data_IF_145067774185
#
_entry.id   IF_145067774185
#
_cell.length_a   1.000
_cell.length_b   1.000
_cell.length_c   1.000
_cell.angle_alpha   90.00
_cell.angle_beta   90.00
_cell.angle_gamma   90.00
#
_symmetry.space_group_name_H-M   'P 1'
#
loop_
_entity.id
_entity.type
_entity.pdbx_description
1 polymer ?
#
# COMPACT_ATOMS: atom_id res chain seq x y z
N UNK A 1 21.39 -36.79 31.22
CA UNK A 1 20.23 -36.36 30.99
C UNK A 1 20.21 -35.31 29.91
N UNK A 2 20.36 -35.66 28.26
CA UNK A 2 20.14 -34.49 27.31
C UNK A 2 18.63 -34.34 27.11
N UNK A 3 18.27 -33.78 27.07
CA UNK A 3 16.66 -33.51 26.62
C UNK A 3 17.38 -32.58 25.22
N UNK A 4 17.22 -33.72 24.43
CA UNK A 4 16.53 -33.59 22.86
C UNK A 4 15.44 -32.44 22.87
N UNK A 5 15.61 -31.66 22.34
CA UNK A 5 14.86 -30.80 21.88
C UNK A 5 14.75 -30.28 20.36
N UNK A 6 13.67 -31.42 20.30
CA UNK A 6 13.05 -31.51 18.70
C UNK A 6 12.86 -30.35 18.36
N UNK A 7 12.88 -29.63 17.66
CA UNK A 7 12.34 -28.59 16.91
C UNK A 7 11.27 -29.27 16.21
N UNK A 8 9.95 -29.39 16.46
CA UNK A 8 8.52 -29.34 15.82
C UNK A 8 8.95 -28.72 14.25
N UNK A 9 8.60 -29.58 13.29
CA UNK A 9 8.22 -28.77 11.79
C UNK A 9 8.02 -27.91 11.69
N UNK A 10 6.93 -27.04 12.20
CA UNK A 10 6.80 -25.64 12.64
C UNK A 10 7.62 -24.45 12.72
N UNK A 11 8.89 -24.52 13.50
CA UNK A 11 10.08 -23.89 13.69
C UNK A 11 11.06 -23.94 12.55
N UNK A 12 10.94 -25.06 11.99
CA UNK A 12 12.29 -23.74 11.04
C UNK A 12 11.50 -23.28 9.82
N UNK A 13 12.42 -22.23 10.15
CA UNK A 13 12.10 -20.84 8.80
C UNK A 13 12.37 -21.17 7.32
N UNK A 14 11.12 -21.52 6.59
CA UNK A 14 10.96 -21.46 5.21
C UNK A 14 11.74 -20.54 4.37
N UNK A 15 12.85 -20.62 4.20
CA UNK A 15 14.01 -20.40 2.78
C UNK A 15 12.60 -19.46 1.99
N UNK A 16 12.61 -18.45 1.41
CA UNK A 16 11.29 -17.55 0.72
C UNK A 16 12.20 -17.40 -0.70
N UNK A 17 11.50 -17.47 -1.84
CA UNK A 17 11.17 -16.91 -3.12
C UNK A 17 11.67 -15.50 -3.41
N UNK A 18 12.24 -14.90 -3.89
CA UNK A 18 11.76 -13.35 -3.96
C UNK A 18 10.60 -13.32 -4.88
N UNK A 19 9.83 -12.03 -4.84
CA UNK A 19 8.79 -11.98 -5.38
C UNK A 19 8.77 -11.60 -7.13
N UNK A 20 9.78 -11.07 -7.48
CA UNK A 20 10.21 -11.13 -8.77
C UNK A 20 10.58 -12.38 -9.75
N UNK A 21 11.07 -13.18 -8.51
CA UNK A 21 11.86 -15.04 -9.21
C UNK A 21 10.34 -15.29 -9.60
N UNK A 22 9.11 -15.74 -8.09
CA UNK A 22 7.99 -16.58 -8.25
C UNK A 22 7.37 -16.09 -9.50
N UNK A 23 7.07 -15.01 -9.71
CA UNK A 23 6.20 -14.00 -10.67
C UNK A 23 6.57 -14.55 -12.08
N UNK A 24 8.06 -14.57 -12.34
CA UNK A 24 8.58 -14.52 -13.94
C UNK A 24 8.71 -15.73 -13.63
N UNK A 25 9.39 -17.12 -13.04
CA UNK A 25 9.38 -18.23 -12.86
C UNK A 25 7.97 -19.30 -12.63
N UNK A 26 7.07 -18.74 -12.64
CA UNK A 26 6.23 -19.24 -12.23
C UNK A 26 5.98 -20.42 -10.92
N UNK A 27 6.85 -19.88 -9.94
CA UNK A 27 6.65 -21.30 -8.97
C UNK A 27 6.34 -20.08 -7.73
N UNK A 28 5.92 -20.94 -6.67
CA UNK A 28 6.00 -20.06 -5.14
C UNK A 28 6.40 -20.92 -4.15
N UNK A 29 6.49 -21.33 -3.24
CA UNK A 29 6.80 -21.38 -1.69
C UNK A 29 6.03 -21.24 -0.95
N UNK A 30 5.57 -21.97 -0.49
CA UNK A 30 4.12 -21.80 0.78
C UNK A 30 4.00 -23.10 1.46
N UNK A 31 3.07 -22.63 2.49
CA UNK A 31 2.62 -23.97 3.13
C UNK A 31 1.61 -24.52 3.18
N UNK A 32 0.78 -25.51 3.10
CA UNK A 32 -0.37 -26.45 3.13
C UNK A 32 -1.49 -25.75 4.40
N UNK A 33 -2.04 -25.95 4.40
CA UNK A 33 -3.08 -25.99 5.50
C UNK A 33 -2.50 -26.83 6.87
N UNK A 34 -1.91 -28.13 6.34
CA UNK A 34 -0.95 -28.86 7.84
C UNK A 34 -0.15 -28.24 8.23
N UNK A 35 0.75 -27.43 7.68
CA UNK A 35 1.73 -26.53 7.89
C UNK A 35 3.29 -27.40 7.15
N UNK A 36 3.14 -27.99 5.80
CA UNK A 36 4.50 -28.90 5.25
C UNK A 36 4.02 -27.59 4.02
N UNK A 37 5.65 -28.14 4.42
CA UNK A 37 6.36 -26.70 2.56
C UNK A 37 5.64 -27.73 0.99
N UNK A 38 5.18 -26.54 0.38
CA UNK A 38 4.27 -26.57 -0.87
C UNK A 38 4.97 -25.99 -1.63
N UNK A 39 5.11 -26.23 -2.95
CA UNK A 39 5.56 -25.47 -4.33
C UNK A 39 4.89 -25.74 -4.68
N UNK A 40 3.90 -24.26 -5.53
CA UNK A 40 3.11 -24.15 -6.14
C UNK A 40 3.50 -23.71 -7.34
N UNK A 41 3.40 -24.42 -8.62
CA UNK A 41 4.41 -24.69 -9.90
C UNK A 41 2.36 -24.19 -10.97
N UNK A 42 2.88 -23.24 -12.27
CA UNK A 42 1.97 -22.76 -12.58
C UNK A 42 2.52 -23.37 -13.77
N UNK A 43 2.03 -24.42 -15.05
CA UNK A 43 2.84 -24.77 -16.52
C UNK A 43 3.11 -24.43 -16.68
N UNK A 44 4.34 -24.58 -17.71
CA UNK A 44 5.46 -23.75 -18.33
C UNK A 44 6.77 -23.21 -17.44
N UNK A 45 6.93 -23.50 -16.06
CA UNK A 45 7.80 -23.24 -15.27
C UNK A 45 9.43 -24.00 -15.51
N UNK A 46 10.19 -23.95 -15.33
CA UNK A 46 11.16 -24.00 -16.21
C UNK A 46 12.16 -25.42 -14.77
N UNK A 47 12.71 -25.88 -15.36
CA UNK A 47 13.14 -26.61 -14.55
C UNK A 47 14.20 -26.07 -13.57
N UNK A 48 14.89 -25.26 -13.72
CA UNK A 48 15.94 -24.44 -12.87
C UNK A 48 15.42 -23.62 -12.09
N UNK A 49 14.16 -23.25 -12.23
CA UNK A 49 12.81 -22.64 -11.17
C UNK A 49 12.48 -23.60 -10.07
N UNK A 50 12.17 -25.06 -10.61
CA UNK A 50 11.63 -25.71 -10.04
C UNK A 50 12.94 -25.87 -9.09
N UNK A 51 14.27 -26.49 -9.23
CA UNK A 51 15.08 -27.05 -8.48
C UNK A 51 15.90 -26.01 -7.36
N UNK A 52 15.59 -24.43 -8.19
CA UNK A 52 15.85 -23.65 -7.01
C UNK A 52 14.54 -23.55 -5.94
N UNK A 53 13.64 -23.30 -6.08
CA UNK A 53 12.92 -23.54 -5.29
C UNK A 53 12.83 -24.53 -4.61
N UNK A 54 12.74 -25.46 -4.98
CA UNK A 54 12.95 -27.23 -3.95
C UNK A 54 14.62 -26.74 -3.37
N UNK A 55 15.84 -26.43 -3.54
CA UNK A 55 17.06 -25.91 -2.44
C UNK A 55 16.45 -24.89 -1.24
N UNK A 56 15.63 -23.55 -1.69
CA UNK A 56 15.40 -22.84 -0.96
C UNK A 56 14.96 -23.55 -0.27
N UNK A 57 13.72 -24.28 -0.16
CA UNK A 57 13.46 -25.17 0.72
C UNK A 57 13.17 -26.75 1.38
N UNK A 58 15.04 -26.75 1.24
CA UNK A 58 15.44 -27.78 2.01
C UNK A 58 15.94 -29.20 1.36
N UNK A 59 14.73 -29.05 0.48
CA UNK A 59 14.59 -30.38 -0.50
C UNK A 59 13.10 -31.12 0.37
N UNK A 60 12.29 -30.34 1.26
CA UNK A 60 11.29 -30.65 1.95
C UNK A 60 9.71 -30.63 1.35
N UNK A 61 9.95 -29.89 0.49
CA UNK A 61 8.66 -29.26 -0.30
C UNK A 61 7.38 -30.69 -1.35
N UNK A 62 6.90 -30.62 -1.30
CA UNK A 62 5.80 -31.16 -2.29
C UNK A 62 5.71 -30.22 -3.30
N UNK A 63 5.73 -30.68 -4.43
CA UNK A 63 5.04 -29.76 -6.18
C UNK A 63 3.46 -30.08 -6.03
N UNK A 64 2.90 -28.90 -6.63
CA UNK A 64 1.48 -29.19 -6.97
C UNK A 64 1.17 -27.90 -8.15
N UNK A 65 1.02 -28.71 -9.05
CA UNK A 65 0.63 -27.78 -10.16
C UNK A 65 -0.62 -27.45 -10.64
N UNK A 66 -0.83 -25.54 -10.37
CA UNK A 66 -1.82 -25.15 -10.40
C UNK A 66 -2.45 -24.21 -11.35
N UNK A 67 -3.65 -23.99 -12.15
CA UNK A 67 -4.21 -22.85 -12.95
C UNK A 67 -3.37 -21.86 -13.14
N UNK A 68 -3.27 -21.02 -14.01
CA UNK A 68 -2.33 -19.68 -13.87
C UNK A 68 -3.61 -18.76 -12.99
N UNK A 69 -4.52 -18.77 -12.86
CA UNK A 69 -5.50 -17.71 -11.95
C UNK A 69 -5.35 -18.01 -11.01
N UNK A 70 -5.57 -19.19 -10.47
CA UNK A 70 -4.94 -19.77 -8.81
C UNK A 70 -3.92 -19.62 -8.11
N UNK A 71 -2.44 -19.16 -9.59
CA UNK A 71 -1.23 -18.76 -9.00
C UNK A 71 -0.95 -17.92 -9.09
N UNK A 72 -1.90 -16.82 -9.98
CA UNK A 72 -1.85 -15.72 -8.99
C UNK A 72 -2.48 -14.55 -8.12
N UNK A 73 -3.38 -15.53 -8.00
CA UNK A 73 -4.29 -15.13 -6.47
C UNK A 73 -3.35 -15.96 -5.19
N UNK A 74 -2.50 -17.20 -5.48
CA UNK A 74 -1.83 -17.40 -4.84
C UNK A 74 -0.31 -16.53 -4.56
N UNK A 75 -0.08 -16.04 -5.63
CA UNK A 75 1.19 -14.78 -5.30
C UNK A 75 1.07 -14.29 -4.80
N UNK A 76 -0.65 -13.20 -4.53
CA UNK A 76 -0.77 -12.16 -4.39
C UNK A 76 -0.77 -12.46 -2.53
N UNK A 77 -1.46 -13.82 -2.06
CA UNK A 77 -1.62 -13.95 -0.96
C UNK A 77 -0.31 -14.90 0.05
N UNK A 78 0.14 -15.16 -0.62
CA UNK A 78 1.71 -15.42 -0.20
C UNK A 78 2.96 -14.07 0.12
N UNK A 79 2.66 -13.05 -1.10
CA UNK A 79 3.80 -12.18 -0.72
C UNK A 79 3.16 -10.51 -0.12
N UNK A 80 1.83 -10.56 0.28
CA UNK A 80 0.94 -9.39 0.82
C UNK A 80 1.43 -9.45 2.71
N UNK A 81 1.74 -9.89 2.87
CA UNK A 81 2.20 -10.03 4.50
C UNK A 81 3.45 -9.31 4.43
N UNK A 82 4.63 -9.80 3.70
CA UNK A 82 5.97 -9.71 3.01
C UNK A 82 5.66 -8.17 3.04
N UNK A 83 5.03 -7.39 2.03
CA UNK A 83 5.45 -5.97 1.68
C UNK A 83 4.73 -5.10 2.33
N UNK A 84 4.12 -5.67 4.02
CA UNK A 84 3.98 -4.63 5.20
C UNK A 84 5.31 -4.78 6.04
N UNK A 85 5.43 -5.80 6.31
CA UNK A 85 6.62 -6.26 7.17
C UNK A 85 8.01 -5.53 6.65
N UNK A 86 8.33 -5.94 5.19
CA UNK A 86 9.55 -5.41 5.04
C UNK A 86 9.57 -3.47 4.76
N UNK A 87 8.23 -3.34 4.80
CA UNK A 87 7.89 -1.69 4.96
C UNK A 87 8.35 -1.26 6.78
N UNK A 88 7.63 -2.33 7.29
CA UNK A 88 7.81 -1.81 8.39
C UNK A 88 9.41 -2.19 9.03
N UNK A 89 10.03 -2.76 8.25
CA UNK A 89 11.54 -3.14 9.12
C UNK A 89 12.51 -1.60 8.12
N UNK A 90 12.11 -0.35 7.13
CA UNK A 90 12.82 0.00 6.56
C UNK A 90 12.40 2.02 7.01
N UNK A 91 12.09 1.47 8.53
CA UNK A 91 11.74 2.46 9.22
C UNK A 91 12.89 3.61 9.71
N UNK A 92 14.41 2.73 9.54
CA UNK A 92 15.75 3.12 9.90
C UNK A 92 16.21 3.63 8.57
N UNK A 93 15.93 3.93 7.79
CA UNK A 93 16.78 4.54 6.17
C UNK A 93 16.70 6.24 6.57
N UNK A 94 17.91 6.57 7.41
CA UNK A 94 17.98 7.95 7.17
C UNK A 94 17.22 8.77 6.39
N UNK A 95 17.29 10.39 7.18
CA UNK A 95 16.70 11.30 6.38
C UNK A 95 17.34 11.70 5.84
N UNK A 96 19.03 11.48 5.28
CA UNK A 96 19.71 12.21 4.49
C UNK A 96 19.88 11.18 3.20
N UNK A 97 18.76 10.29 2.31
CA UNK A 97 19.01 9.41 1.30
C UNK A 97 18.12 10.63 -0.14
N UNK A 98 19.26 10.93 -0.63
CA UNK A 98 18.60 11.64 -1.55
C UNK A 98 17.81 10.80 -2.96
N UNK A 99 16.19 11.22 -3.31
CA UNK A 99 15.45 10.06 -3.60
C UNK A 99 15.66 9.86 -5.03
N UNK A 100 16.32 11.07 -5.82
CA UNK A 100 16.70 11.00 -7.01
C UNK A 100 17.81 9.82 -7.32
N UNK A 101 19.32 9.70 -6.23
CA UNK A 101 20.39 8.77 -6.17
C UNK A 101 20.17 7.73 -5.45
N UNK A 102 18.73 7.28 -5.22
CA UNK A 102 18.06 5.98 -4.90
C UNK A 102 17.51 5.75 -5.94
N UNK A 103 16.88 7.08 -6.83
CA UNK A 103 16.19 5.94 -8.05
C UNK A 103 16.95 5.29 -9.43
N UNK A 104 17.83 6.12 -9.32
CA UNK A 104 19.77 6.01 -10.08
C UNK A 104 20.33 4.80 -9.53
N UNK A 105 20.15 4.47 -8.44
CA UNK A 105 20.68 3.04 -7.77
C UNK A 105 20.29 1.92 -8.06
N UNK A 106 18.72 1.87 -8.44
CA UNK A 106 18.00 1.07 -8.81
C UNK A 106 18.60 0.65 -10.32
N UNK A 107 18.94 -0.64 -10.02
CA UNK A 107 19.65 -1.50 -11.43
C UNK A 107 18.54 -1.86 -12.74
N UNK A 108 18.83 -1.48 -13.93
CA UNK A 108 18.08 -1.80 -14.71
C UNK A 108 17.64 -3.14 -14.87
N UNK A 109 16.37 -3.56 -15.47
CA UNK A 109 15.47 -4.61 -15.33
C UNK A 109 16.26 -6.32 -15.65
N UNK A 110 17.14 -5.93 -16.45
CA UNK A 110 17.92 -7.50 -16.49
C UNK A 110 18.13 -7.91 -14.95
N UNK A 111 19.24 -7.10 -14.20
CA UNK A 111 20.07 -7.18 -13.21
C UNK A 111 18.76 -7.46 -12.12
N UNK A 112 17.75 -6.85 -12.19
CA UNK A 112 16.32 -7.11 -10.67
C UNK A 112 15.89 -8.48 -11.08
N UNK A 113 15.85 -9.05 -12.25
CA UNK A 113 14.95 -10.29 -12.49
C UNK A 113 15.68 -10.80 -12.36
N UNK A 114 17.05 -10.94 -12.44
CA UNK A 114 18.52 -11.71 -12.05
C UNK A 114 18.68 -11.97 -10.42
N UNK A 115 18.18 -10.82 -9.81
CA UNK A 115 18.41 -10.34 -8.33
C UNK A 115 17.80 -11.27 -7.29
N UNK A 116 17.69 -11.80 -6.49
CA UNK A 116 16.93 -12.58 -5.37
C UNK A 116 16.06 -12.01 -4.53
N UNK A 117 16.61 -10.82 -4.57
CA UNK A 117 16.17 -9.55 -4.00
C UNK A 117 14.87 -8.16 -4.34
N UNK A 118 13.43 -8.49 -3.80
CA UNK A 118 13.20 -6.99 -3.92
C UNK A 118 13.55 -5.48 -3.24
N UNK A 119 14.08 -5.91 -2.49
CA UNK A 119 14.17 -5.11 -1.59
C UNK A 119 14.70 -3.94 -2.38
N UNK A 120 15.43 -3.35 -3.48
CA UNK A 120 15.66 -1.71 -3.93
C UNK A 120 14.40 -1.61 -4.45
N UNK A 121 12.99 -1.98 -4.81
CA UNK A 121 11.80 -1.81 -5.13
C UNK A 121 11.27 -0.54 -4.52
N UNK A 122 11.30 -1.97 -2.87
CA UNK A 122 10.56 -1.80 -1.54
C UNK A 122 11.19 -0.70 -1.32
N UNK A 123 12.69 -0.15 -1.05
CA UNK A 123 13.04 0.96 -0.68
C UNK A 123 12.64 1.90 -1.44
N UNK A 124 12.61 1.72 -2.62
CA UNK A 124 12.29 3.18 -3.86
C UNK A 124 10.59 3.46 -3.21
N UNK A 125 9.63 2.86 -2.97
CA UNK A 125 8.53 3.11 -2.83
C UNK A 125 8.59 3.95 -1.50
N UNK A 126 8.95 2.96 -0.49
CA UNK A 126 8.89 3.53 0.55
C UNK A 126 9.71 5.00 0.67
N UNK A 127 10.59 5.50 -0.15
CA UNK A 127 11.50 6.80 -0.16
C UNK A 127 10.26 7.52 -1.49
N UNK A 128 9.80 7.41 -2.23
CA UNK A 128 9.01 8.10 -2.56
C UNK A 128 7.37 8.29 -1.70
N UNK A 129 7.13 7.71 -0.70
CA UNK A 129 6.07 7.86 0.12
C UNK A 129 6.77 8.52 1.58
N UNK A 130 7.60 8.40 2.05
CA UNK A 130 8.67 8.93 3.01
C UNK A 130 8.56 10.77 2.50
N UNK A 131 8.86 10.75 1.10
CA UNK A 131 9.19 12.14 0.97
C UNK A 131 8.08 13.24 0.39
N UNK A 132 6.79 12.38 -0.04
CA UNK A 132 5.73 12.64 0.05
C UNK A 132 5.05 12.87 0.97
N UNK A 133 4.67 12.23 1.99
CA UNK A 133 4.55 12.70 3.93
C UNK A 133 5.01 14.09 4.39
N UNK A 134 6.86 14.05 4.41
CA UNK A 134 7.72 15.02 3.71
C UNK A 134 6.83 16.57 3.49
N UNK A 135 6.48 16.15 2.37
CA UNK A 135 5.93 17.58 1.97
C UNK A 135 5.00 17.74 1.33
N UNK A 136 3.83 17.35 2.74
CA UNK A 136 2.80 17.15 2.40
C UNK A 136 1.95 16.83 1.26
N UNK A 137 2.08 16.05 0.93
CA UNK A 137 1.65 15.64 -0.86
C UNK A 137 0.05 15.22 -0.28
N UNK A 138 -0.96 15.88 -1.36
CA UNK A 138 -2.05 15.03 -1.10
C UNK A 138 -2.71 13.58 -2.13
N UNK A 139 -1.17 13.82 -3.12
CA UNK A 139 -1.91 12.37 -4.20
C UNK A 139 -0.24 12.43 -4.13
N UNK A 140 0.23 11.01 -4.61
CA UNK A 140 1.34 10.84 -5.25
C UNK A 140 0.86 9.96 -6.65
N UNK A 141 1.53 10.64 -8.09
CA UNK A 141 1.41 9.77 -9.29
C UNK A 141 2.38 9.50 -10.25
N UNK A 142 1.77 7.90 -10.17
CA UNK A 142 3.41 7.41 -11.05
C UNK A 142 2.84 7.14 -12.39
N UNK A 143 3.24 7.55 -13.46
CA UNK A 143 2.79 7.85 -14.81
C UNK A 143 4.12 7.19 -15.46
N UNK A 144 3.10 5.96 -16.26
CA UNK A 144 3.90 5.44 -17.18
C UNK A 144 3.76 5.71 -18.75
N UNK A 145 5.02 6.79 -18.99
CA UNK A 145 5.15 6.77 -20.85
C UNK A 145 5.71 6.08 -21.65
N UNK A 146 5.84 6.22 -22.80
CA UNK A 146 6.66 5.65 -23.64
C UNK A 146 8.16 5.32 -23.15
N UNK A 147 8.21 6.70 -23.11
CA UNK A 147 10.22 6.06 -22.62
C UNK A 147 10.46 6.62 -21.51
N UNK A 148 9.14 7.11 -20.93
CA UNK A 148 9.77 7.99 -19.42
C UNK A 148 8.92 7.04 -18.47
N UNK A 149 9.07 6.79 -17.11
CA UNK A 149 8.71 6.88 -16.10
C UNK A 149 8.49 8.27 -15.08
N UNK A 150 7.70 8.61 -14.79
CA UNK A 150 7.67 9.92 -14.13
C UNK A 150 6.51 9.88 -12.66
N UNK A 151 7.17 10.08 -11.75
CA UNK A 151 6.89 10.44 -10.23
C UNK A 151 6.64 11.91 -9.86
N UNK A 152 5.36 12.22 -9.57
CA UNK A 152 4.95 13.50 -9.18
C UNK A 152 4.03 13.45 -8.18
N UNK A 153 4.15 14.75 -7.35
CA UNK A 153 3.42 14.80 -6.36
C UNK A 153 2.76 16.10 -6.63
N UNK A 154 1.26 16.14 -5.82
CA UNK A 154 0.08 17.11 -5.65
C UNK A 154 0.44 17.40 -4.15
N UNK A 155 1.41 18.85 -4.31
CA UNK A 155 1.09 19.87 -3.52
C UNK A 155 0.46 20.86 -3.90
N UNK A 156 -0.40 21.44 -2.57
CA UNK A 156 -1.28 22.83 -2.72
C UNK A 156 -1.92 22.64 -3.69
N UNK A 157 -2.55 21.38 -4.52
CA UNK A 157 -3.52 21.44 -5.49
C UNK A 157 -2.31 21.38 -7.07
N UNK A 158 -1.38 21.44 -6.47
CA UNK A 158 -0.02 21.33 -8.07
C UNK A 158 -0.15 20.70 -7.88
N UNK A 159 0.34 19.72 -9.31
CA UNK A 159 1.54 18.60 -9.96
C UNK A 159 2.60 19.01 -10.36
N UNK A 160 3.94 18.86 -8.92
CA UNK A 160 5.49 18.81 -9.48
C UNK A 160 5.87 17.55 -9.96
N UNK A 161 6.55 16.77 -10.48
CA UNK A 161 7.77 16.17 -11.11
C UNK A 161 8.59 16.07 -9.60
N UNK A 162 9.03 14.86 -9.41
CA UNK A 162 9.86 14.60 -7.67
C UNK A 162 11.03 13.65 -8.38
N UNK A 163 10.48 12.51 -9.68
CA UNK A 163 12.24 12.11 -9.76
C UNK A 163 11.20 11.33 -10.95
N UNK A 164 12.21 10.90 -11.56
CA UNK A 164 12.50 9.55 -12.98
C UNK A 164 13.16 8.61 -13.20
N UNK A 165 12.33 7.86 -12.43
CA UNK A 165 12.96 6.43 -12.12
C UNK A 165 12.94 5.63 -13.47
N UNK A 166 13.86 4.53 -13.69
CA UNK A 166 14.55 4.19 -15.61
C UNK A 166 13.03 3.37 -15.28
N UNK A 167 12.39 3.52 -16.86
CA UNK A 167 11.56 3.37 -17.75
C UNK A 167 11.07 1.64 -17.69
N UNK A 168 12.45 1.08 -17.36
CA UNK A 168 12.03 -0.38 -17.37
C UNK A 168 11.96 -0.99 -16.00
N UNK A 169 11.71 0.04 -14.69
CA UNK A 169 10.98 -0.10 -13.19
C UNK A 169 9.81 -0.17 -13.27
N UNK A 170 9.27 0.17 -14.27
CA UNK A 170 7.48 0.67 -14.38
C UNK A 170 6.58 -1.04 -13.75
N UNK A 171 6.51 -1.79 -14.21
CA UNK A 171 6.06 -3.25 -14.45
C UNK A 171 6.56 -3.54 -12.61
N UNK A 172 7.72 -3.64 -12.29
CA UNK A 172 7.79 -3.62 -10.83
C UNK A 172 7.36 -2.77 -10.12
N UNK A 173 7.19 -1.73 -10.15
CA UNK A 173 7.16 -0.14 -9.31
C UNK A 173 5.29 -0.64 -8.86
N UNK A 174 4.84 -0.76 -10.48
CA UNK A 174 3.24 -1.21 -10.36
C UNK A 174 2.49 -2.43 -9.68
N UNK A 175 3.34 -3.37 -10.07
CA UNK A 175 3.27 -4.86 -9.34
C UNK A 175 3.18 -4.91 -8.12
N UNK A 176 4.48 -4.05 -7.56
CA UNK A 176 4.26 -4.02 -5.81
C UNK A 176 3.73 -3.40 -5.51
N UNK A 177 3.09 -2.05 -5.75
CA UNK A 177 2.07 -1.16 -5.42
C UNK A 177 0.63 -1.93 -5.54
N UNK A 178 0.58 -2.85 -6.36
CA UNK A 178 -0.45 -3.84 -6.25
C UNK A 178 -1.29 -4.85 -5.34
N UNK A 179 0.29 -5.51 -5.00
CA UNK A 179 0.52 -6.57 -4.13
C UNK A 179 0.12 -5.73 -2.57
N UNK A 180 1.03 -5.12 -2.47
CA UNK A 180 0.72 -3.82 -1.06
C UNK A 180 -0.88 -3.43 -0.83
N UNK A 181 -1.23 -2.86 -1.69
CA UNK A 181 -2.65 -2.74 -2.31
C UNK A 181 -4.07 -3.62 -2.14
N UNK A 182 -3.68 -4.89 -2.42
CA UNK A 182 -4.26 -6.17 -2.38
C UNK A 182 -4.75 -6.39 -3.79
N UNK A 183 -4.19 -5.61 -4.35
CA UNK A 183 -4.99 -5.77 -5.50
C UNK A 183 -4.59 -6.88 -6.65
N UNK A 184 -5.31 -7.53 -8.29
CA UNK A 184 -5.17 -8.43 -8.82
C UNK A 184 -3.87 -7.63 -9.61
N UNK A 185 -2.60 -8.61 -10.01
CA UNK A 185 -1.52 -8.23 -10.04
C UNK A 185 -1.39 -8.60 -11.93
N UNK A 186 -2.65 -9.61 -12.12
CA UNK A 186 -2.48 -9.91 -13.79
C UNK A 186 -3.05 -9.39 -14.20
N UNK A 187 -4.57 -8.67 -13.73
CA UNK A 187 -5.09 -7.95 -14.60
C UNK A 187 -4.58 -6.53 -14.80
N UNK A 188 -4.62 -5.87 -16.16
CA UNK A 188 -3.80 -4.31 -16.64
C UNK A 188 -4.61 -4.01 -17.13
N UNK A 189 -5.96 -4.64 -17.35
CA UNK A 189 -6.86 -4.06 -18.72
C UNK A 189 -8.27 -3.24 -17.89
N UNK A 190 -8.16 -3.38 -16.89
CA UNK A 190 -9.32 -2.62 -15.83
C UNK A 190 -8.57 -1.91 -14.76
N UNK A 191 -9.39 -0.72 -14.43
CA UNK A 191 -8.96 0.05 -13.37
C UNK A 191 -9.41 -0.72 -12.20
N UNK A 192 -8.72 -0.22 -11.15
CA UNK A 192 -8.72 -1.14 -9.84
C UNK A 192 -8.49 -0.22 -8.80
N UNK A 193 -8.68 -0.30 -7.50
CA UNK A 193 -8.86 0.84 -6.55
C UNK A 193 -8.73 -0.08 -5.31
N UNK A 194 -7.99 0.18 -4.37
CA UNK A 194 -7.12 -0.66 -3.25
C UNK A 194 -6.59 -0.05 -1.91
N UNK A 195 -6.84 -0.26 -0.92
CA UNK A 195 -6.05 0.81 0.35
C UNK A 195 -4.57 -0.14 0.45
N UNK A 196 -3.82 0.68 0.89
CA UNK A 196 -2.55 0.51 2.22
C UNK A 196 -2.73 0.87 2.90
N UNK A 197 -2.34 0.46 4.80
CA UNK A 197 -2.58 1.05 5.71
C UNK A 197 -0.88 0.68 6.16
N UNK A 198 -0.24 1.83 6.81
CA UNK A 198 1.30 1.40 6.89
C UNK A 198 1.58 3.07 7.46
N UNK A 199 2.99 2.01 8.14
CA UNK A 199 3.42 3.52 9.03
C UNK A 199 4.91 4.64 7.79
N UNK A 200 4.46 5.40 7.86
CA UNK A 200 5.61 6.13 7.09
C UNK A 200 6.27 7.18 8.08
N UNK A 201 7.60 7.34 8.22
CA UNK A 201 8.49 8.30 8.97
C UNK A 201 7.98 8.06 10.69
N UNK A 202 7.21 7.31 11.29
CA UNK A 202 6.47 7.24 12.55
C UNK A 202 5.02 7.74 12.22
N UNK A 203 4.67 8.08 11.09
CA UNK A 203 3.12 8.03 11.41
C UNK A 203 2.19 6.71 10.73
N UNK A 204 1.26 6.86 11.41
CA UNK A 204 -0.05 5.74 10.17
C UNK A 204 -0.73 6.70 9.56
N UNK A 205 -0.18 6.15 8.14
CA UNK A 205 -1.16 7.06 6.78
C UNK A 205 -1.97 5.83 6.34
N UNK A 206 -2.93 5.92 6.13
CA UNK A 206 -3.94 5.44 5.00
C UNK A 206 -3.57 5.76 3.59
N UNK A 207 -2.93 4.66 2.91
CA UNK A 207 -3.47 5.15 1.03
C UNK A 207 -4.17 4.71 0.36
N UNK A 208 -4.76 5.44 -0.47
CA UNK A 208 -5.90 5.12 -1.70
C UNK A 208 -5.27 4.56 -2.56
N UNK A 209 -5.10 3.79 -2.92
CA UNK A 209 -4.16 3.10 -4.43
C UNK A 209 -5.46 2.77 -5.93
N UNK A 210 -5.21 4.04 -6.84
CA UNK A 210 -6.18 3.59 -7.90
C UNK A 210 -5.02 3.31 -8.78
N UNK A 211 -5.19 2.00 -9.99
CA UNK A 211 -4.56 1.83 -11.00
C UNK A 211 -5.26 1.96 -12.16
N UNK A 212 -4.93 2.71 -13.27
CA UNK A 212 -5.34 2.84 -14.67
C UNK A 212 -4.73 2.65 -15.47
N UNK A 213 -5.49 1.79 -16.01
CA UNK A 213 -4.68 1.43 -18.01
C UNK A 213 -4.52 2.59 -19.11
N UNK A 214 -3.04 2.56 -19.10
CA UNK A 214 -2.79 3.53 -20.64
C UNK A 214 -2.36 2.88 -21.61
N UNK A 215 -2.31 3.58 -22.37
CA UNK A 215 -1.11 3.35 -23.50
C UNK A 215 -0.01 2.73 -23.43
N UNK A 216 0.37 3.04 -22.73
CA UNK A 216 2.30 2.73 -22.32
C UNK A 216 2.46 2.19 -21.35
N UNK A 217 1.19 1.28 -20.21
CA UNK A 217 1.11 0.85 -19.16
C UNK A 217 0.50 0.92 -18.44
N UNK A 218 0.25 0.77 -16.92
CA UNK A 218 -0.34 1.38 -16.13
C UNK A 218 -0.08 2.37 -15.39
N UNK A 219 -0.91 3.35 -14.93
CA UNK A 219 -0.87 4.18 -14.26
C UNK A 219 -1.23 3.84 -12.70
N UNK A 220 -0.46 5.06 -11.64
CA UNK A 220 -1.06 4.90 -10.16
C UNK A 220 -1.19 5.89 -9.75
N UNK A 221 -2.77 6.07 -9.18
CA UNK A 221 -2.47 7.08 -8.17
C UNK A 221 -2.35 6.84 -6.46
N UNK A 222 -1.64 7.44 -5.69
CA UNK A 222 -1.95 7.28 -4.33
C UNK A 222 -2.09 8.53 -3.81
N UNK A 223 -3.43 8.18 -2.76
CA UNK A 223 -3.54 9.27 -1.89
C UNK A 223 -3.96 9.16 -0.53
N UNK A 224 -2.73 10.12 -0.16
CA UNK A 224 -2.29 9.83 1.24
C UNK A 224 -3.35 10.42 2.16
N UNK A 225 -3.91 9.71 3.07
CA UNK A 225 -4.98 9.81 3.79
C UNK A 225 -4.31 10.17 5.60
N UNK A 226 -4.02 11.45 5.55
CA UNK A 226 -3.70 11.83 7.41
C UNK A 226 -4.57 11.66 8.28
N UNK A 227 -4.42 9.87 8.91
CA UNK A 227 -5.18 9.35 10.08
C UNK A 227 -5.20 10.68 11.27
N UNK A 228 -3.92 11.73 11.46
CA UNK A 228 -4.83 12.53 12.48
C UNK A 228 -5.53 13.65 12.25
N UNK A 229 -5.82 14.16 11.23
CA UNK A 229 -6.77 15.11 11.07
C UNK A 229 -7.77 14.74 11.36
N UNK A 230 -8.27 13.27 12.17
CA UNK A 230 -8.97 13.12 12.63
C UNK A 230 -9.71 13.97 14.41
N UNK A 231 -8.58 14.80 14.74
CA UNK A 231 -8.67 15.46 15.55
C UNK A 231 -8.61 17.08 15.88
N UNK A 232 -9.75 17.46 14.30
CA UNK A 232 -9.88 18.46 14.42
C UNK A 232 -11.46 19.30 15.51
N UNK A 233 -11.03 20.08 15.65
CA UNK A 233 -12.03 21.07 16.32
C UNK A 233 -12.47 21.79 15.87
N UNK A 234 -13.70 22.03 16.24
CA UNK A 234 -14.45 23.07 15.65
C UNK A 234 -13.59 24.40 15.79
N UNK A 235 -12.87 25.03 16.87
CA UNK A 235 -12.55 25.90 16.61
C UNK A 235 -11.23 26.30 15.60
N UNK A 236 -10.47 25.52 15.50
CA UNK A 236 -9.50 24.94 14.59
C UNK A 236 -9.70 25.53 13.14
N UNK A 237 -10.96 25.32 12.72
CA UNK A 237 -11.65 25.30 11.48
C UNK A 237 -11.78 26.72 10.88
N UNK A 238 -11.14 28.08 11.49
CA UNK A 238 -10.97 29.22 10.94
C UNK A 238 -12.75 30.15 10.88
N UNK A 239 -13.29 29.66 11.72
CA UNK A 239 -14.55 30.45 11.81
C UNK A 239 -14.69 31.32 12.04
N UNK A 240 -15.37 32.53 12.02
CA UNK A 240 -15.36 33.49 12.98
C UNK A 240 -16.39 33.22 14.50
N UNK A 241 -15.97 33.59 15.61
CA UNK A 241 -16.83 33.54 16.58
C UNK A 241 -17.92 33.50 16.64
N UNK A 242 -19.19 34.42 15.86
CA UNK A 242 -20.09 34.10 15.60
C UNK A 242 -20.57 33.19 14.78
N UNK A 243 -20.04 32.86 13.94
CA UNK A 243 -20.47 31.58 12.81
C UNK A 243 -20.65 30.13 13.62
N UNK A 244 -19.18 30.01 14.48
CA UNK A 244 -18.75 29.04 15.37
C UNK A 244 -20.01 29.09 16.47
N UNK A 245 -20.53 29.75 17.11
CA UNK A 245 -21.74 29.95 17.98
C UNK A 245 -23.11 29.45 17.64
N UNK A 246 -23.58 29.91 15.96
CA UNK A 246 -24.72 29.50 15.45
C UNK A 246 -24.20 28.28 14.97
N UNK A 247 -23.68 27.49 14.70
CA UNK A 247 -22.98 26.14 14.14
C UNK A 247 -23.20 25.33 15.07
N UNK A 248 -22.41 25.52 16.31
CA UNK A 248 -22.70 25.11 17.78
C UNK A 248 -24.37 24.83 17.96
N UNK A 249 -24.95 26.26 18.09
CA UNK A 249 -26.33 25.70 18.59
C UNK A 249 -27.18 24.72 16.99
N UNK A 250 -26.89 24.92 16.12
CA UNK A 250 -27.67 24.08 15.10
C UNK A 250 -27.25 22.25 15.14
N UNK A 251 -26.09 22.08 15.22
CA UNK A 251 -25.53 20.66 15.27
C UNK A 251 -26.11 20.59 17.22
N UNK A 252 -26.70 21.16 18.28
CA UNK A 252 -27.40 20.75 19.06
C UNK A 252 -28.53 20.44 19.14
N UNK A 253 -29.03 21.02 17.67
CA UNK A 253 -31.28 20.64 18.14
C UNK A 253 -31.15 19.22 17.75
N UNK A 254 -32.25 19.07 18.66
CA UNK A 254 -32.71 17.54 18.27
C UNK A 254 -33.21 17.11 17.19
N UNK A 255 -33.24 17.47 15.88
CA UNK A 255 -34.27 17.33 14.68
C UNK A 255 -34.13 18.54 13.82
N UNK A 256 -34.04 18.32 12.77
CA UNK A 256 -33.79 18.58 11.58
C UNK A 256 -32.15 18.45 10.93
N UNK A 257 -32.03 18.86 9.59
CA UNK A 257 -30.71 18.26 8.95
C UNK A 257 -30.41 19.80 8.50
N UNK A 258 -28.66 19.49 8.71
CA UNK A 258 -27.87 20.38 8.41
C UNK A 258 -27.24 19.93 7.21
N UNK A 259 -27.01 20.73 5.94
CA UNK A 259 -26.59 20.64 4.78
C UNK A 259 -25.01 21.58 4.91
N UNK A 260 -24.23 20.44 4.31
CA UNK A 260 -22.95 21.50 3.99
C UNK A 260 -22.61 21.48 2.73
N UNK A 261 -22.22 22.18 2.02
CA UNK A 261 -21.82 22.03 0.86
C UNK A 261 -20.98 22.86 0.04
N UNK A 262 -20.41 22.56 -1.29
CA UNK A 262 -19.40 23.53 -1.41
C UNK A 262 -18.30 22.81 -2.72
N UNK A 263 -17.43 23.43 -3.24
CA UNK A 263 -16.62 22.86 -4.00
C UNK A 263 -15.85 21.74 -3.43
N UNK A 264 -15.06 20.77 -4.41
CA UNK A 264 -13.99 20.15 -3.76
C UNK A 264 -12.55 20.70 -2.85
N UNK A 265 -12.30 20.56 -1.76
CA UNK A 265 -11.22 20.68 -1.02
C UNK A 265 -11.44 22.24 -0.04
N UNK A 266 -13.04 22.36 -0.40
CA UNK A 266 -13.57 23.40 0.42
C UNK A 266 -13.71 23.50 1.83
N UNK A 267 -13.49 22.20 2.69
CA UNK A 267 -13.42 21.55 4.27
C UNK A 267 -14.87 21.16 4.25
N UNK A 268 -15.51 20.82 3.56
CA UNK A 268 -17.29 20.36 3.91
C UNK A 268 -16.73 18.38 4.51
N UNK A 269 -16.22 17.15 4.66
CA UNK A 269 -15.86 16.74 5.27
C UNK A 269 -15.30 16.88 6.84
N UNK A 270 -14.03 18.14 6.54
CA UNK A 270 -13.48 18.58 7.59
C UNK A 270 -14.62 18.82 8.51
N UNK A 271 -15.18 19.87 8.06
CA UNK A 271 -16.46 20.62 9.19
C UNK A 271 -17.29 19.17 9.70
N UNK A 272 -17.98 18.61 8.76
CA UNK A 272 -18.68 17.44 9.06
C UNK A 272 -18.19 16.69 10.46
N UNK A 273 -17.14 16.34 10.52
CA UNK A 273 -16.29 15.22 11.35
C UNK A 273 -15.49 16.33 12.15
N UNK A 274 -15.61 17.39 12.38
CA UNK A 274 -15.20 18.57 12.84
C UNK A 274 -16.74 18.39 14.27
N UNK A 275 -17.91 18.47 13.37
CA UNK A 275 -19.00 18.60 14.36
C UNK A 275 -19.45 17.66 14.72
N UNK A 276 -19.53 16.19 14.18
CA UNK A 276 -19.49 14.67 14.87
C UNK A 276 -18.65 14.62 16.00
N UNK A 277 -17.56 14.99 16.46
CA UNK A 277 -16.75 14.64 17.22
C UNK A 277 -17.30 16.20 18.09
N UNK A 278 -17.76 16.78 17.72
CA UNK A 278 -18.16 18.10 19.31
C UNK A 278 -19.39 17.55 19.77
N UNK A 279 -20.43 16.95 19.19
CA UNK A 279 -21.72 16.24 19.84
C UNK A 279 -21.23 14.81 20.43
N UNK A 280 -20.04 14.33 20.03
CA UNK A 280 -20.09 12.60 20.44
C UNK A 280 -19.27 12.54 21.94
N UNK A 281 -20.33 13.10 22.97
CA UNK A 281 -20.58 12.95 24.34
C UNK A 281 -20.92 11.52 24.60
N UNK A 282 -21.02 10.00 23.83
CA UNK A 282 -21.45 9.26 24.59
C UNK A 282 -22.88 8.71 24.83
N UNK A 283 -23.80 10.11 24.99
CA UNK A 283 -24.68 9.59 25.12
C UNK A 283 -26.05 9.81 24.04
N UNK A 284 -24.97 9.43 22.76
CA UNK A 284 -25.73 9.33 21.72
C UNK A 284 -25.08 8.28 21.07
N UNK A 285 -26.49 8.21 20.11
CA UNK A 285 -26.06 7.16 18.68
C UNK A 285 -25.50 7.30 17.94
N UNK A 286 -24.18 7.91 17.27
CA UNK A 286 -24.34 8.26 15.91
C UNK A 286 -23.77 7.48 14.88
N UNK A 287 -24.22 7.46 14.21
CA UNK A 287 -24.20 6.30 12.44
C UNK A 287 -23.63 7.74 11.43
N UNK A 288 -22.53 7.24 10.79
CA UNK A 288 -22.12 7.62 9.33
C UNK A 288 -22.60 6.85 8.19
N UNK A 289 -23.03 7.55 7.15
CA UNK A 289 -22.70 6.66 5.84
C UNK A 289 -22.22 7.41 4.96
N UNK A 290 -21.17 6.56 4.52
CA UNK A 290 -19.80 7.15 3.85
C UNK A 290 -19.34 6.32 2.92
N UNK A 291 -19.06 6.81 1.40
CA UNK A 291 -18.32 5.86 0.13
C UNK A 291 -17.28 7.01 -0.51
N UNK A 292 -16.18 6.30 0.34
CA UNK A 292 -15.70 5.76 1.38
C UNK A 292 -15.28 6.64 2.59
N UNK A 293 -15.50 5.78 4.26
CA UNK A 293 -15.22 6.76 5.20
C UNK A 293 -13.71 7.40 4.78
N UNK A 294 -13.54 8.44 5.40
CA UNK A 294 -12.30 8.72 5.25
C UNK A 294 -11.49 8.79 6.99
N UNK A 295 -12.32 9.32 7.76
CA UNK A 295 -11.96 9.08 8.86
C UNK A 295 -12.38 7.75 10.01
N UNK A 296 -11.71 6.72 10.69
CA UNK A 296 -12.35 6.55 12.05
C UNK A 296 -12.40 7.14 13.37
N UNK A 297 -14.11 7.59 13.76
CA UNK A 297 -13.91 8.59 15.05
C UNK A 297 -14.54 7.39 16.41
N UNK A 298 -13.52 7.10 17.03
CA UNK A 298 -14.57 6.41 18.19
C UNK A 298 -15.36 7.15 18.22
N UNK A 299 -16.08 5.70 18.93
CA UNK A 299 -17.69 5.99 19.34
C UNK A 299 -18.97 6.16 18.38
N UNK A 300 -18.26 6.00 16.99
CA UNK A 300 -18.86 6.70 15.86
C UNK A 300 -19.12 5.28 14.59
N UNK A 301 -20.43 5.12 14.53
CA UNK A 301 -20.72 3.79 13.88
C UNK A 301 -20.84 4.04 12.27
#
# INVERSE_FOLDING_TARGET
MDTDNELQPQDVPLGRLPFTFAKRNGVILTRSDAGEPVILVRPGASHSALAEANRISGGRARFATIDPDRFDQALNSAYQNDSAEAMQMVEGIGDDMDLASLADSVPETEDLLEQEDDAPIIRLINAILTEAVKTSASDVHIETYEKRLVVRFRVDGVLREVVEPKRALAPLLVSRIKVMAKLDIAEKRVPQDGRIALRVAGREVDIRVSTMPSSSGERVVLRLLDKQAGAIRLESLGMAGRDLKVLRKLIYRPYGILLVTGPTGSGKSTTLYASLQEINDRSRNILTVEDPIEYNLPGIG
#
